data_IF_894068695482
#
_entry.id   IF_894068695482
#
_cell.length_a   1.000
_cell.length_b   1.000
_cell.length_c   1.000
_cell.angle_alpha   90.00
_cell.angle_beta   90.00
_cell.angle_gamma   90.00
#
_symmetry.space_group_name_H-M   'P 1'
#
loop_
_entity.id
_entity.type
_entity.pdbx_description
1 polymer ?
#
# COMPACT_ATOMS: atom_id res chain seq x y z
N UNK A 1 49.95 -36.07 54.80
CA UNK A 1 48.52 -35.55 55.23
C UNK A 1 48.12 -34.14 54.67
N UNK A 2 47.07 -33.67 53.60
CA UNK A 2 46.95 -34.82 52.01
C UNK A 2 46.65 -33.32 51.05
N UNK A 3 46.57 -34.19 50.07
CA UNK A 3 46.78 -33.76 48.63
C UNK A 3 45.61 -33.06 48.21
N UNK A 4 45.76 -31.84 47.66
CA UNK A 4 44.58 -31.80 46.54
C UNK A 4 45.20 -30.95 45.18
N UNK A 5 45.15 -31.58 44.34
CA UNK A 5 45.09 -30.34 42.71
C UNK A 5 43.87 -30.30 42.69
N UNK A 6 43.75 -28.71 41.99
CA UNK A 6 42.65 -28.64 41.41
C UNK A 6 42.73 -28.13 39.71
N UNK A 7 42.43 -28.59 38.88
CA UNK A 7 42.66 -28.22 37.24
C UNK A 7 42.35 -27.09 37.05
N UNK A 8 43.61 -26.58 36.20
CA UNK A 8 43.37 -25.71 34.80
C UNK A 8 42.39 -26.02 33.70
N UNK A 9 41.35 -25.43 34.08
CA UNK A 9 40.16 -25.55 32.59
C UNK A 9 40.43 -24.23 31.92
N UNK A 10 40.96 -24.21 31.01
CA UNK A 10 41.11 -23.15 29.89
C UNK A 10 39.80 -23.74 29.13
N UNK A 11 39.07 -22.31 29.05
CA UNK A 11 37.66 -22.49 28.19
C UNK A 11 38.35 -21.78 27.14
N UNK A 12 38.22 -22.51 25.95
CA UNK A 12 38.35 -21.65 24.53
C UNK A 12 37.12 -21.22 24.20
N UNK A 13 36.84 -19.88 24.42
CA UNK A 13 35.38 -19.63 23.89
C UNK A 13 36.02 -18.87 22.61
N UNK A 14 35.56 -19.98 21.30
CA UNK A 14 35.50 -20.12 19.97
C UNK A 14 34.30 -18.94 19.21
N UNK A 15 35.04 -17.86 19.50
CA UNK A 15 33.78 -16.74 18.50
C UNK A 15 33.88 -17.34 17.27
N UNK A 16 32.41 -17.84 16.68
CA UNK A 16 31.80 -18.53 15.74
C UNK A 16 31.37 -17.19 14.94
N UNK A 17 31.70 -16.30 14.26
CA UNK A 17 31.19 -15.27 13.33
C UNK A 17 30.26 -15.88 12.79
N UNK A 18 28.48 -16.04 13.25
CA UNK A 18 27.70 -16.09 12.34
C UNK A 18 26.60 -14.76 12.11
N UNK A 19 27.63 -14.85 10.86
CA UNK A 19 26.57 -13.71 9.50
C UNK A 19 25.47 -13.77 9.29
N UNK A 20 24.77 -13.27 10.67
CA UNK A 20 23.42 -13.34 10.46
C UNK A 20 23.15 -12.87 11.70
N UNK A 21 22.57 -11.57 11.95
CA UNK A 21 21.83 -10.96 12.98
C UNK A 21 21.74 -9.34 13.17
N UNK A 22 20.92 -8.54 12.21
CA UNK A 22 20.23 -7.55 12.26
C UNK A 22 19.00 -7.43 12.51
N UNK A 23 18.13 -8.31 12.56
CA UNK A 23 16.89 -8.61 12.44
C UNK A 23 16.55 -8.70 14.28
N UNK A 24 17.44 -8.73 15.04
CA UNK A 24 17.28 -9.63 16.71
C UNK A 24 17.02 -7.81 17.42
N UNK A 25 16.79 -6.54 17.31
CA UNK A 25 16.37 -5.75 17.92
C UNK A 25 15.44 -4.20 17.57
N UNK A 26 14.70 -5.03 16.76
CA UNK A 26 13.68 -4.55 16.20
C UNK A 26 12.26 -5.33 15.65
N UNK A 27 11.26 -5.30 16.45
CA UNK A 27 9.93 -5.70 16.45
C UNK A 27 9.11 -5.73 14.86
N UNK A 28 10.17 -6.07 13.63
CA UNK A 28 10.11 -6.42 12.24
C UNK A 28 9.06 -7.39 12.41
N UNK A 29 8.12 -7.13 10.91
CA UNK A 29 7.49 -8.61 10.34
C UNK A 29 8.20 -9.07 9.08
N UNK A 30 8.31 -10.41 9.09
CA UNK A 30 8.93 -11.01 8.22
C UNK A 30 8.80 -10.75 6.66
N UNK A 31 7.01 -10.47 6.71
CA UNK A 31 6.63 -10.22 5.26
C UNK A 31 6.87 -8.81 4.64
N UNK A 32 7.54 -7.57 5.12
CA UNK A 32 7.70 -6.51 4.96
C UNK A 32 9.01 -6.15 5.19
N UNK A 33 9.22 -5.36 4.39
CA UNK A 33 10.47 -4.44 4.45
C UNK A 33 10.94 -2.88 5.36
N UNK A 34 9.54 -2.58 5.26
CA UNK A 34 9.67 -1.27 6.63
C UNK A 34 9.36 -1.94 7.65
N UNK A 35 9.97 -1.27 9.03
CA UNK A 35 9.64 -0.70 10.42
C UNK A 35 7.98 -1.20 10.69
N UNK A 36 7.51 -1.51 11.77
CA UNK A 36 6.32 -0.98 12.35
C UNK A 36 5.66 0.50 12.26
N UNK A 37 4.50 0.71 11.79
CA UNK A 37 4.44 1.96 11.67
C UNK A 37 4.06 2.90 13.09
N UNK A 38 4.90 4.09 13.36
CA UNK A 38 4.63 4.48 14.54
C UNK A 38 3.22 4.87 14.85
N UNK A 39 2.73 5.49 13.31
CA UNK A 39 1.63 6.01 14.06
C UNK A 39 0.15 5.40 13.34
N UNK A 40 0.31 4.21 13.50
CA UNK A 40 -1.08 3.21 13.35
C UNK A 40 -2.03 3.38 14.24
N UNK A 41 -3.19 3.35 13.75
CA UNK A 41 -4.40 3.79 14.95
C UNK A 41 -4.85 2.15 15.89
N UNK A 42 -3.75 1.07 15.80
CA UNK A 42 -4.01 -0.22 16.81
C UNK A 42 -3.59 -1.09 16.01
N UNK A 43 -3.20 -2.24 16.54
CA UNK A 43 -2.78 -3.41 16.40
C UNK A 43 -3.24 -3.58 14.64
N UNK A 44 -1.97 -4.46 13.90
CA UNK A 44 -2.97 -4.89 12.63
C UNK A 44 -4.18 -5.77 12.58
N UNK A 45 -4.06 -6.80 13.65
CA UNK A 45 -5.30 -7.58 13.69
C UNK A 45 -6.95 -7.01 14.27
N UNK A 46 -6.42 -5.69 14.74
CA UNK A 46 -7.52 -5.14 15.80
C UNK A 46 -7.95 -4.64 14.15
N UNK A 47 -7.62 -3.44 13.08
CA UNK A 47 -7.82 -3.05 12.15
C UNK A 47 -9.07 -3.78 10.98
N UNK A 48 -9.99 -3.05 10.83
CA UNK A 48 -11.18 -3.48 9.92
C UNK A 48 -10.07 -3.28 8.35
N UNK A 49 -8.98 -3.40 7.91
CA UNK A 49 -8.30 -3.25 6.72
C UNK A 49 -6.99 -3.56 7.14
N UNK A 50 -6.29 -3.88 5.40
CA UNK A 50 -4.97 -4.63 5.90
C UNK A 50 -4.05 -3.92 6.49
N UNK A 51 -3.27 -4.28 7.47
CA UNK A 51 -2.36 -2.98 7.94
C UNK A 51 -0.94 -4.12 7.79
N UNK A 52 -0.09 -3.29 8.69
CA UNK A 52 1.71 -3.63 8.70
C UNK A 52 1.54 -5.13 8.65
N UNK A 53 2.18 -6.31 7.60
CA UNK A 53 2.49 -7.20 7.58
C UNK A 53 1.51 -8.10 6.67
N UNK A 54 0.40 -7.52 6.92
CA UNK A 54 -0.79 -8.80 6.45
C UNK A 54 -0.95 -8.58 4.98
N UNK A 55 -1.58 -9.85 4.73
CA UNK A 55 -1.58 -10.02 3.16
C UNK A 55 -2.56 -9.27 2.70
N UNK A 56 -2.26 -8.20 1.53
CA UNK A 56 -3.27 -7.45 0.77
C UNK A 56 -4.43 -8.12 0.15
N UNK A 57 -6.07 -8.05 0.11
CA UNK A 57 -6.55 -8.53 -0.57
C UNK A 57 -6.62 -9.21 -2.07
N UNK A 58 -6.82 -9.88 -2.49
CA UNK A 58 -6.72 -10.24 -4.06
C UNK A 58 -8.39 -10.11 -4.38
N UNK A 59 -7.94 -9.56 -6.07
CA UNK A 59 -9.42 -9.26 -6.59
C UNK A 59 -8.79 -8.80 -8.09
N UNK A 60 -9.81 -8.84 -8.74
CA UNK A 60 -9.04 -8.42 -10.66
C UNK A 60 -10.83 -7.78 -10.54
N UNK A 61 -9.87 -6.28 -11.32
CA UNK A 61 -11.58 -5.19 -11.66
C UNK A 61 -10.71 -5.07 -13.08
N UNK A 62 -12.00 -4.36 -13.85
CA UNK A 62 -11.69 -3.69 -15.60
C UNK A 62 -11.38 -2.10 -15.04
N UNK A 63 -10.24 -1.85 -15.65
CA UNK A 63 -10.01 -0.79 -15.60
C UNK A 63 -10.47 -0.47 -17.30
N UNK A 64 -11.57 0.98 -17.05
CA UNK A 64 -12.30 1.43 -18.21
C UNK A 64 -11.75 2.43 -18.71
N UNK A 65 -10.81 2.71 -18.70
CA UNK A 65 -9.72 3.49 -20.03
C UNK A 65 -9.08 2.55 -20.71
N UNK A 66 -8.32 1.47 -20.00
CA UNK A 66 -7.79 0.39 -21.37
C UNK A 66 -8.55 -0.59 -21.51
N UNK A 67 -9.33 -0.92 -21.18
CA UNK A 67 -10.21 -1.90 -20.95
C UNK A 67 -9.74 -3.47 -20.19
N UNK A 68 -8.72 -3.33 -20.15
CA UNK A 68 -7.73 -4.70 -19.34
C UNK A 68 -9.01 -5.10 -17.89
N UNK A 69 -8.76 -6.24 -17.62
CA UNK A 69 -8.80 -6.69 -16.23
C UNK A 69 -7.57 -6.66 -15.60
N UNK A 70 -7.29 -5.91 -14.25
CA UNK A 70 -6.05 -5.74 -13.64
C UNK A 70 -6.35 -6.45 -11.91
N UNK A 71 -5.42 -7.04 -11.89
CA UNK A 71 -5.03 -7.84 -10.66
C UNK A 71 -4.42 -6.85 -9.55
N UNK A 72 -4.91 -7.15 -8.08
CA UNK A 72 -4.44 -6.16 -6.57
C UNK A 72 -3.51 -6.23 -6.28
N UNK A 73 -2.95 -7.46 -6.54
CA UNK A 73 -1.09 -7.78 -6.58
C UNK A 73 -0.48 -7.88 -7.68
N UNK A 74 0.97 -7.35 -7.65
CA UNK A 74 1.55 -7.45 -8.62
C UNK A 74 2.90 -7.94 -8.71
N UNK A 75 3.82 -9.08 -8.78
CA UNK A 75 5.00 -9.19 -8.86
C UNK A 75 6.23 -8.54 -9.20
N UNK A 76 5.85 -7.28 -9.85
CA UNK A 76 6.83 -6.61 -10.50
C UNK A 76 6.87 -4.97 -10.29
N UNK A 77 5.72 -4.65 -9.07
CA UNK A 77 5.34 -3.69 -9.06
C UNK A 77 5.23 -3.33 -7.37
N UNK A 78 5.39 -2.30 -6.75
CA UNK A 78 5.12 -1.47 -5.68
C UNK A 78 3.44 -1.29 -5.89
N UNK A 79 2.95 -1.37 -5.13
CA UNK A 79 1.40 -1.21 -5.38
C UNK A 79 0.74 -0.15 -4.19
N UNK A 80 0.60 1.22 -4.61
CA UNK A 80 0.37 2.25 -4.08
C UNK A 80 -1.76 2.35 -4.41
N UNK A 81 -2.50 1.40 -3.43
CA UNK A 81 -3.78 1.65 -3.34
C UNK A 81 -4.59 2.43 -2.81
N UNK A 82 -5.97 2.64 -2.81
CA UNK A 82 -6.94 3.54 -2.37
C UNK A 82 -8.29 3.59 -3.52
N UNK A 83 -8.97 4.05 -2.72
CA UNK A 83 -10.55 4.14 -2.83
C UNK A 83 -11.17 5.38 -3.08
N UNK A 84 -11.61 5.43 -3.87
CA UNK A 84 -12.74 7.06 -4.30
C UNK A 84 -13.89 6.88 -4.92
N UNK A 85 -14.50 8.01 -5.01
CA UNK A 85 -15.71 8.35 -6.35
C UNK A 85 -15.55 9.28 -7.09
N UNK A 86 -15.61 9.70 -7.90
CA UNK A 86 -14.67 10.68 -8.79
C UNK A 86 -15.31 12.00 -8.77
N UNK A 87 -16.98 12.14 -8.47
CA UNK A 87 -17.85 13.06 -8.25
C UNK A 87 -17.40 13.50 -6.80
N UNK A 88 -17.22 13.41 -6.14
CA UNK A 88 -16.70 13.87 -4.67
C UNK A 88 -16.39 15.19 -4.91
N UNK A 89 -16.96 16.21 -3.97
CA UNK A 89 -16.30 17.82 -3.96
C UNK A 89 -15.33 18.10 -2.48
N UNK A 90 -14.80 17.20 -1.95
CA UNK A 90 -13.92 17.24 -1.22
C UNK A 90 -12.43 16.44 -0.62
N UNK A 91 -12.96 14.84 -0.28
CA UNK A 91 -11.57 14.74 0.58
C UNK A 91 -11.19 13.56 -0.66
N UNK A 92 -11.93 13.20 -1.62
CA UNK A 92 -11.13 12.62 -3.03
C UNK A 92 -10.05 13.30 -3.99
N UNK A 93 -10.33 14.36 -3.46
CA UNK A 93 -10.04 15.82 -4.52
C UNK A 93 -8.47 15.64 -4.47
N UNK A 94 -8.35 15.85 -2.43
CA UNK A 94 -7.03 15.89 -1.98
C UNK A 94 -6.25 14.77 -2.28
N UNK A 95 -6.93 13.78 -1.54
CA UNK A 95 -6.10 12.08 -2.03
C UNK A 95 -5.65 12.52 -3.48
N UNK A 96 -6.55 12.50 -4.26
CA UNK A 96 -6.38 12.49 -5.59
C UNK A 96 -4.90 13.11 -6.05
N UNK A 97 -4.98 14.56 -5.45
CA UNK A 97 -3.90 15.53 -6.20
C UNK A 97 -2.70 14.72 -5.31
N UNK A 98 -2.50 14.52 -3.71
CA UNK A 98 -1.60 13.78 -3.02
C UNK A 98 -0.81 13.09 -3.69
N UNK A 99 -1.82 11.83 -4.64
CA UNK A 99 -1.33 10.85 -4.92
C UNK A 99 -0.86 11.10 -6.59
N UNK A 100 -1.20 12.01 -7.14
CA UNK A 100 -0.37 12.62 -8.58
C UNK A 100 1.03 12.80 -7.95
N UNK A 101 0.80 13.74 -7.23
CA UNK A 101 2.46 14.44 -6.46
C UNK A 101 3.05 13.48 -5.93
N UNK A 102 2.82 12.27 -5.36
CA UNK A 102 3.59 10.53 -5.44
C UNK A 102 4.25 10.35 -6.70
N UNK A 103 3.30 9.97 -7.76
CA UNK A 103 3.39 9.47 -9.35
C UNK A 103 4.37 10.53 -9.44
N UNK A 104 4.50 11.78 -9.52
CA UNK A 104 5.50 12.88 -9.83
C UNK A 104 6.93 12.71 -9.98
N UNK A 105 6.81 12.89 -8.24
CA UNK A 105 8.02 12.53 -7.14
C UNK A 105 8.65 11.25 -7.62
N UNK A 106 8.00 10.04 -7.89
CA UNK A 106 8.52 8.90 -8.06
C UNK A 106 9.06 8.63 -9.60
N UNK A 107 8.52 9.46 -10.64
CA UNK A 107 9.35 9.25 -11.88
C UNK A 107 10.19 9.78 -12.22
N UNK A 108 10.50 11.31 -11.46
CA UNK A 108 11.59 12.38 -11.02
C UNK A 108 12.62 11.47 -10.04
N UNK A 109 12.64 10.20 -9.83
CA UNK A 109 13.47 9.45 -9.31
C UNK A 109 13.50 8.18 -10.33
N UNK A 110 13.24 8.09 -11.24
CA UNK A 110 13.40 6.73 -12.08
C UNK A 110 12.84 5.69 -11.74
N UNK A 111 11.69 5.60 -10.99
CA UNK A 111 10.56 4.95 -10.14
C UNK A 111 9.46 4.88 -11.07
N UNK A 112 9.25 5.08 -12.13
CA UNK A 112 7.67 5.27 -12.35
C UNK A 112 7.09 4.01 -13.01
N UNK A 113 8.52 2.82 -13.72
CA UNK A 113 8.10 1.80 -14.00
C UNK A 113 7.72 0.41 -12.97
N UNK A 114 8.57 0.76 -11.62
CA UNK A 114 8.64 -0.10 -10.44
C UNK A 114 7.06 0.04 -8.99
N UNK A 115 6.69 1.13 -9.76
CA UNK A 115 5.35 1.68 -8.97
C UNK A 115 4.60 1.79 -9.60
N UNK A 116 3.08 0.91 -9.62
CA UNK A 116 2.09 1.39 -9.63
C UNK A 116 1.01 1.74 -8.72
N UNK A 117 -0.37 2.57 -9.38
CA UNK A 117 -1.49 3.29 -8.60
C UNK A 117 -2.63 2.33 -8.89
N UNK A 118 -2.72 1.84 -7.56
CA UNK A 118 -4.50 1.28 -8.23
C UNK A 118 -5.84 1.79 -7.35
N UNK A 119 -6.65 3.02 -8.08
CA UNK A 119 -7.55 3.82 -7.53
C UNK A 119 -9.02 2.74 -8.12
N UNK A 120 -9.15 2.53 -6.85
CA UNK A 120 -10.70 1.73 -6.99
C UNK A 120 -12.15 2.68 -6.79
N UNK A 121 -12.94 2.66 -7.80
CA UNK A 121 -14.07 3.63 -7.39
C UNK A 121 -15.20 2.43 -6.44
N UNK A 122 -16.01 3.33 -5.98
CA UNK A 122 -16.67 2.67 -4.60
C UNK A 122 -18.26 3.33 -5.27
N UNK A 123 -18.20 4.17 -6.48
CA UNK A 123 -19.21 4.47 -6.99
C UNK A 123 -19.26 4.69 -8.89
N UNK A 124 -19.48 2.73 -8.69
CA UNK A 124 -19.29 1.90 -10.78
C UNK A 124 -20.68 2.95 -11.70
N UNK A 125 -21.55 3.59 -10.60
CA UNK A 125 -22.63 3.95 -11.19
C UNK A 125 -22.73 5.03 -12.48
N UNK A 126 -21.85 5.49 -11.17
CA UNK A 126 -21.84 7.07 -11.97
C UNK A 126 -20.10 7.61 -12.59
N UNK A 127 -19.17 6.74 -12.13
CA UNK A 127 -17.93 7.08 -12.49
C UNK A 127 -17.54 5.90 -13.28
N UNK A 128 -18.01 6.59 -14.63
CA UNK A 128 -17.54 5.92 -16.46
C UNK A 128 -16.61 6.29 -16.35
N UNK A 129 -16.27 5.89 -17.70
CA UNK A 129 -14.51 5.84 -18.28
C UNK A 129 -14.09 7.31 -18.47
N UNK A 130 -15.09 7.82 -18.94
CA UNK A 130 -15.24 9.19 -19.23
C UNK A 130 -14.95 10.20 -17.84
N UNK A 131 -15.75 9.93 -16.69
CA UNK A 131 -15.60 10.57 -15.36
C UNK A 131 -14.38 10.34 -15.04
N UNK A 132 -13.94 9.27 -14.44
CA UNK A 132 -12.39 8.55 -14.58
C UNK A 132 -11.26 9.52 -15.25
N UNK A 133 -11.19 9.44 -16.42
CA UNK A 133 -10.96 9.95 -17.10
C UNK A 133 -10.12 11.46 -16.94
N UNK A 134 -11.62 12.17 -16.97
CA UNK A 134 -11.77 13.76 -16.46
C UNK A 134 -11.82 14.11 -14.77
N UNK A 135 -11.26 13.19 -14.01
CA UNK A 135 -11.03 12.87 -12.41
C UNK A 135 -9.35 13.11 -12.75
N UNK A 136 -8.96 11.75 -13.09
CA UNK A 136 -7.52 12.17 -13.27
C UNK A 136 -6.67 13.33 -13.86
N UNK A 137 -7.15 13.43 -14.86
CA UNK A 137 -6.76 15.03 -15.55
C UNK A 137 -6.76 16.09 -14.61
N UNK A 138 -7.81 16.19 -13.92
CA UNK A 138 -7.90 17.18 -12.70
C UNK A 138 -7.37 17.17 -11.54
N UNK A 139 -7.14 15.96 -11.00
CA UNK A 139 -5.68 15.67 -9.91
C UNK A 139 -4.34 15.72 -10.87
N UNK A 140 -4.50 16.06 -12.16
CA UNK A 140 -2.82 16.44 -12.75
C UNK A 140 -2.27 15.09 -12.76
N UNK A 141 -2.89 13.44 -13.01
CA UNK A 141 -2.43 12.23 -13.40
C UNK A 141 -1.62 12.26 -14.58
N UNK A 142 -0.44 11.54 -14.57
CA UNK A 142 0.01 11.43 -15.76
C UNK A 142 -0.28 9.76 -16.03
N UNK A 143 -1.54 10.28 -17.04
CA UNK A 143 -2.16 8.86 -17.79
C UNK A 143 -1.22 8.26 -18.76
N UNK A 144 -0.46 8.87 -19.03
CA UNK A 144 0.36 8.76 -20.43
C UNK A 144 1.45 7.68 -19.64
N UNK A 145 1.97 7.87 -18.63
CA UNK A 145 3.47 7.17 -18.06
C UNK A 145 2.42 5.59 -17.96
N UNK A 146 1.29 5.18 -18.01
CA UNK A 146 0.76 3.63 -17.89
C UNK A 146 0.94 3.27 -16.14
N UNK A 147 1.47 3.68 -15.42
CA UNK A 147 1.03 3.23 -14.25
C UNK A 147 -0.18 3.76 -12.80
N UNK A 148 -1.08 4.02 -13.49
CA UNK A 148 -1.81 4.32 -12.93
C UNK A 148 -3.37 3.82 -13.50
N UNK A 149 -3.82 3.18 -12.61
CA UNK A 149 -4.89 1.87 -13.04
C UNK A 149 -6.35 2.23 -12.15
N UNK A 150 -7.25 3.15 -12.59
CA UNK A 150 -8.53 3.50 -12.29
C UNK A 150 -9.71 2.00 -12.43
N UNK A 151 -10.44 1.42 -11.33
CA UNK A 151 -10.28 0.22 -11.20
C UNK A 151 -12.38 0.52 -11.08
N UNK A 152 -12.97 0.13 -11.84
CA UNK A 152 -14.47 0.32 -12.23
C UNK A 152 -15.09 -1.19 -11.39
N UNK A 153 -15.60 -1.52 -10.64
CA UNK A 153 -16.90 -2.62 -10.35
C UNK A 153 -17.50 -2.74 -11.08
N UNK A 154 -18.33 -3.75 -11.70
CA UNK A 154 -19.51 -4.08 -12.30
C UNK A 154 -20.69 -3.19 -12.11
N UNK A 155 -20.94 -2.92 -10.57
CA UNK A 155 -21.70 -2.89 -10.17
C UNK A 155 -21.42 -2.49 -8.25
N UNK A 156 -22.51 -1.45 -7.44
CA UNK A 156 -22.58 -1.54 -6.20
C UNK A 156 -22.46 -2.90 -5.53
N UNK A 157 -23.09 -3.91 -6.10
CA UNK A 157 -22.78 -5.07 -4.90
C UNK A 157 -21.01 -5.44 -4.99
N UNK A 158 -20.62 -5.44 -6.40
CA UNK A 158 -19.23 -5.46 -6.61
C UNK A 158 -18.25 -4.74 -5.54
N UNK A 159 -18.65 -2.79 -5.66
CA UNK A 159 -18.05 -2.05 -5.08
C UNK A 159 -18.21 -2.66 -3.17
N UNK A 160 -19.56 -2.83 -2.98
CA UNK A 160 -19.20 -3.40 -1.20
C UNK A 160 -18.25 -4.55 -1.17
N UNK A 161 -18.69 -5.12 -1.74
CA UNK A 161 -17.56 -6.54 -1.62
C UNK A 161 -15.96 -6.00 -1.70
N UNK A 162 -15.78 -5.54 -2.92
CA UNK A 162 -14.26 -5.21 -2.70
C UNK A 162 -13.59 -4.52 -1.93
N UNK A 163 -14.62 -3.21 -1.95
CA UNK A 163 -14.39 -2.09 -0.73
C UNK A 163 -14.81 -2.04 1.15
N UNK A 164 -15.48 -2.50 0.74
CA UNK A 164 -15.88 -3.04 2.36
C UNK A 164 -15.73 -4.48 2.75
N UNK A 165 -15.66 -5.53 2.18
CA UNK A 165 -15.48 -6.49 2.43
C UNK A 165 -14.06 -6.82 2.24
N UNK A 166 -13.42 -7.07 1.49
CA UNK A 166 -12.01 -6.95 1.09
C UNK A 166 -10.91 -6.39 1.96
N UNK A 167 -11.58 -4.65 1.48
CA UNK A 167 -10.64 -3.87 1.79
C UNK A 167 -10.78 -3.00 3.37
N UNK A 168 -11.95 -3.31 3.82
CA UNK A 168 -12.02 -3.18 4.84
C UNK A 168 -12.93 -1.69 5.00
N UNK A 169 -13.37 -1.15 4.11
CA UNK A 169 -13.48 0.26 3.66
C UNK A 169 -14.85 0.62 3.60
N UNK A 170 -15.49 0.88 4.89
CA UNK A 170 -16.56 0.84 4.39
C UNK A 170 -17.57 2.47 3.91
N UNK A 171 -18.02 2.54 3.03
CA UNK A 171 -18.59 3.77 2.63
C UNK A 171 -20.38 3.43 2.39
N UNK A 172 -21.15 4.92 2.71
CA UNK A 172 -22.55 4.96 3.28
C UNK A 172 -22.63 5.82 2.11
N UNK A 173 -23.49 6.00 1.42
CA UNK A 173 -24.20 7.07 0.53
C UNK A 173 -25.14 7.95 1.83
N UNK A 174 -24.81 9.34 1.95
CA UNK A 174 -25.42 10.35 2.33
C UNK A 174 -25.81 11.35 1.15
N UNK A 175 -27.08 11.20 0.41
CA UNK A 175 -27.73 11.93 -0.26
C UNK A 175 -27.38 11.59 -1.77
N UNK A 176 -26.37 13.22 -2.29
CA UNK A 176 -25.45 12.62 -3.48
C UNK A 176 -24.01 12.52 -2.81
N UNK A 177 -23.69 12.24 -2.01
CA UNK A 177 -22.21 12.21 -1.40
C UNK A 177 -22.21 10.87 -0.89
N UNK A 178 -20.91 10.87 -0.33
CA UNK A 178 -20.27 9.21 0.59
C UNK A 178 -19.89 9.66 1.71
N UNK A 179 -19.99 8.86 2.81
CA UNK A 179 -19.34 9.32 4.04
C UNK A 179 -18.29 7.46 3.84
N UNK A 180 -17.20 7.99 3.80
CA UNK A 180 -16.21 6.88 3.83
C UNK A 180 -14.60 6.99 4.68
N UNK A 181 -14.08 6.23 5.45
CA UNK A 181 -12.85 6.46 5.96
C UNK A 181 -11.68 6.60 4.68
N UNK A 182 -10.78 7.53 4.87
CA UNK A 182 -9.53 7.75 3.28
C UNK A 182 -8.48 6.50 3.83
N UNK A 183 -8.25 5.38 3.42
CA UNK A 183 -6.70 4.74 3.40
C UNK A 183 -6.41 4.72 2.58
N UNK A 184 -4.90 5.18 2.62
CA UNK A 184 -4.07 4.57 1.15
C UNK A 184 -3.12 3.09 1.85
N UNK A 185 -3.05 2.51 0.84
CA UNK A 185 -2.05 1.25 1.30
C UNK A 185 -0.90 1.16 0.23
N UNK A 186 0.18 0.73 1.06
CA UNK A 186 1.62 0.55 -0.24
C UNK A 186 1.65 -0.94 0.59
N UNK A 187 1.82 -1.65 -0.82
CA UNK A 187 1.77 -3.06 -0.94
C UNK A 187 2.76 -3.24 -1.70
N UNK A 188 3.47 -4.66 -1.05
CA UNK A 188 5.32 -4.99 -1.92
C UNK A 188 5.01 -5.91 -3.02
N UNK A 189 5.82 -6.36 -3.71
CA UNK A 189 5.47 -7.19 -4.76
C UNK A 189 4.92 -8.49 -4.82
N UNK A 190 5.12 -8.62 -3.51
CA UNK A 190 5.10 -10.21 -2.18
C UNK A 190 3.39 -10.10 -1.89
N UNK A 191 2.87 -9.58 -2.25
CA UNK A 191 1.38 -8.92 -2.17
C UNK A 191 0.87 -8.44 -0.41
N UNK A 192 1.95 -8.10 0.69
CA UNK A 192 1.98 -7.79 1.60
C UNK A 192 1.94 -6.25 2.16
N UNK A 193 1.05 -6.03 2.59
CA UNK A 193 0.94 -4.55 3.48
C UNK A 193 2.02 -3.57 4.10
N UNK A 194 2.38 -2.90 3.46
CA UNK A 194 3.74 -1.82 4.18
C UNK A 194 3.14 -1.03 5.05
N UNK A 195 2.24 -0.19 4.18
CA UNK A 195 1.60 1.09 4.92
C UNK A 195 0.13 0.61 5.38
N UNK A 196 -0.67 1.28 5.87
CA UNK A 196 -1.64 1.97 5.71
C UNK A 196 -1.53 3.54 6.04
N UNK A 197 -2.19 4.00 5.43
CA UNK A 197 -1.71 5.99 5.57
C UNK A 197 -3.18 6.27 6.09
N UNK A 198 -3.59 6.29 7.32
CA UNK A 198 -5.07 6.79 7.24
C UNK A 198 -4.98 8.38 7.08
N UNK A 199 -6.18 8.78 6.82
CA UNK A 199 -6.36 10.52 6.59
C UNK A 199 -6.46 10.74 4.69
N UNK A 200 -6.91 11.71 4.34
CA UNK A 200 -7.10 12.19 3.03
C UNK A 200 -5.55 12.69 2.31
N UNK A 201 -4.85 13.21 3.07
CA UNK A 201 -3.61 14.13 2.82
C UNK A 201 -2.30 12.95 3.34
N UNK A 202 -1.61 11.84 2.56
CA UNK A 202 -1.02 11.16 2.86
C UNK A 202 0.22 11.85 2.20
N UNK A 203 1.73 12.24 3.11
CA UNK A 203 2.51 13.19 2.43
C UNK A 203 3.26 12.32 1.42
N UNK A 204 3.08 13.25 0.42
CA UNK A 204 3.51 13.12 -0.96
C UNK A 204 5.11 12.52 -0.42
N UNK A 205 6.06 13.15 0.28
CA UNK A 205 7.39 12.94 0.29
C UNK A 205 7.53 11.17 1.29
N UNK A 206 6.36 10.93 2.30
CA UNK A 206 6.44 10.03 2.92
C UNK A 206 6.14 8.96 1.67
N UNK A 207 5.11 8.88 1.67
CA UNK A 207 4.87 7.63 0.23
C UNK A 207 5.80 7.56 -0.83
N UNK A 208 6.50 8.14 -1.04
CA UNK A 208 7.76 8.00 -2.06
C UNK A 208 8.91 7.26 -1.47
N UNK A 209 9.00 8.10 0.14
CA UNK A 209 10.33 7.29 0.23
C UNK A 209 10.06 5.92 0.05
N UNK A 210 9.26 5.92 1.08
CA UNK A 210 8.96 4.38 1.82
C UNK A 210 8.43 3.13 0.19
N UNK A 211 7.64 3.61 -0.92
CA UNK A 211 7.71 3.28 -1.94
C UNK A 211 8.74 3.08 -2.47
N UNK A 212 10.40 3.91 -2.92
CA UNK A 212 11.65 3.78 -3.11
C UNK A 212 11.96 2.87 -2.34
N UNK A 213 11.94 2.96 -0.58
CA UNK A 213 12.53 1.63 0.19
C UNK A 213 12.22 0.62 -0.14
N UNK A 214 11.13 0.16 -0.16
CA UNK A 214 10.01 -1.60 -0.82
C UNK A 214 10.67 -1.76 -2.20
N UNK A 215 10.86 -0.79 -3.19
CA UNK A 215 11.29 -0.91 -4.56
C UNK A 215 12.38 -1.75 -4.86
N UNK A 216 13.54 -0.42 -3.69
CA UNK A 216 14.90 -1.00 -3.69
C UNK A 216 14.95 -2.17 -3.50
N UNK A 217 14.68 -2.35 -2.43
CA UNK A 217 14.56 -4.07 -1.44
C UNK A 217 13.61 -5.41 -2.26
N UNK A 218 13.17 -5.23 -3.06
CA UNK A 218 12.34 -6.27 -4.37
C UNK A 218 12.92 -5.58 -5.60
N UNK A 219 14.68 -5.21 -5.38
CA UNK A 219 15.23 -5.06 -7.12
C UNK A 219 14.12 -4.75 -7.87
N UNK A 220 13.61 -3.78 -8.22
CA UNK A 220 12.52 -3.33 -9.24
C UNK A 220 13.02 -1.99 -9.80
#
# INVERSE_FOLDING_TARGET
MERRRFLRTAFVAGATATTGCLSALGGGNENVVLPPQEDQLGDSEDLAYPAYGQGFPEFSLPNPLTGETVESISENHVTVATQIYATCPAECIVTGNQLAGVQAALDERGLGDSVRFLVVTFDPRNDTAEVLRDYGERMGVDLDAGNWEFLRPEGPEEAERVVTDSLGIAFQRQGAEFIHPSVTFLVNPDGYTERAYQGERPKVSRVADDAETVANAHSL
#
